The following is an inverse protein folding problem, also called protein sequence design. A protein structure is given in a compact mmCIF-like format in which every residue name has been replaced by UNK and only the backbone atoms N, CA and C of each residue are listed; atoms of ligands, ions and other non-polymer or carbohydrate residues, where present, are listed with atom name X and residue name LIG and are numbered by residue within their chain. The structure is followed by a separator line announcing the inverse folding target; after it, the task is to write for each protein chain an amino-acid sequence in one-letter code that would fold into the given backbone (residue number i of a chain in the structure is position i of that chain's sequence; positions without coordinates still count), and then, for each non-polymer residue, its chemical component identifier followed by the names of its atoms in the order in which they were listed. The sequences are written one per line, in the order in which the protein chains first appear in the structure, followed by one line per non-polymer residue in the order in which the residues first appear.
data_IF_971664684996
#
_entry.id   IF_971664684996
#
_cell.length_a   1.000
_cell.length_b   1.000
_cell.length_c   1.000
_cell.angle_alpha   90.00
_cell.angle_beta   90.00
_cell.angle_gamma   90.00
#
_symmetry.space_group_name_H-M   'P 1'
#
loop_
_entity.id
_entity.type
_entity.pdbx_description
1 polymer ?
#
# COMPACT_ATOMS: atom_id res chain seq x y z
N UNK A 1 -58.03 35.64 -46.09
CA UNK A 1 -58.33 35.84 -44.48
C UNK A 1 -57.47 35.15 -43.91
N UNK A 2 -56.75 35.77 -43.35
CA UNK A 2 -55.57 35.80 -42.23
C UNK A 2 -55.24 36.33 -41.01
N UNK A 3 -56.43 36.12 -40.19
CA UNK A 3 -55.72 37.41 -38.83
C UNK A 3 -54.93 37.18 -38.01
N UNK A 4 -54.27 38.37 -37.61
CA UNK A 4 -52.60 38.32 -36.99
C UNK A 4 -52.99 37.54 -35.35
N UNK A 5 -52.21 36.28 -35.25
CA UNK A 5 -52.22 35.88 -33.75
C UNK A 5 -51.46 36.73 -33.46
N UNK A 6 -52.02 37.65 -32.05
CA UNK A 6 -51.38 38.55 -31.15
C UNK A 6 -50.96 37.21 -29.85
N UNK A 7 -49.90 37.08 -30.02
CA UNK A 7 -49.14 36.25 -28.59
C UNK A 7 -49.57 37.24 -27.41
N UNK A 8 -49.37 36.25 -26.37
CA UNK A 8 -49.75 37.60 -24.94
C UNK A 8 -48.52 37.45 -24.28
N UNK A 9 -47.32 38.02 -24.77
CA UNK A 9 -45.91 38.35 -24.07
C UNK A 9 -45.94 39.39 -23.27
N UNK A 10 -47.01 40.20 -23.32
CA UNK A 10 -47.35 41.42 -22.85
C UNK A 10 -47.15 41.61 -21.25
N UNK A 11 -48.10 40.20 -20.84
CA UNK A 11 -48.09 39.95 -18.81
C UNK A 11 -46.73 39.69 -18.32
N UNK A 12 -46.19 39.04 -19.26
CA UNK A 12 -44.54 38.74 -18.29
C UNK A 12 -43.82 39.59 -18.25
N UNK A 13 -43.67 40.71 -19.22
CA UNK A 13 -43.15 41.62 -19.29
C UNK A 13 -43.12 42.54 -18.36
N UNK A 14 -44.56 42.52 -18.04
CA UNK A 14 -45.22 43.77 -16.97
C UNK A 14 -44.94 43.56 -15.80
N UNK A 15 -44.93 41.88 -15.10
CA UNK A 15 -44.42 41.38 -13.88
C UNK A 15 -43.32 41.52 -13.39
N UNK A 16 -42.44 41.38 -14.32
CA UNK A 16 -41.06 41.91 -14.50
C UNK A 16 -40.45 43.20 -13.88
N UNK A 17 -41.39 44.18 -14.39
CA UNK A 17 -41.18 45.46 -14.28
C UNK A 17 -41.68 46.37 -13.09
N UNK A 18 -42.57 45.70 -12.28
CA UNK A 18 -42.97 45.98 -10.70
C UNK A 18 -42.92 44.92 -9.70
N UNK A 19 -41.85 44.11 -9.97
CA UNK A 19 -41.56 43.78 -8.55
C UNK A 19 -40.22 43.50 -8.37
N UNK A 20 -39.49 44.22 -7.48
CA UNK A 20 -38.01 44.32 -7.48
C UNK A 20 -37.99 43.60 -6.34
N UNK A 21 -39.09 42.64 -5.73
CA UNK A 21 -38.54 41.43 -4.57
C UNK A 21 -38.46 40.25 -5.02
N UNK A 22 -39.14 40.43 -6.29
CA UNK A 22 -38.78 39.04 -7.64
C UNK A 22 -37.39 38.36 -8.07
N UNK A 23 -36.89 40.13 -8.68
CA UNK A 23 -35.63 39.73 -8.65
C UNK A 23 -34.26 39.72 -7.97
N UNK A 24 -34.57 39.89 -6.46
CA UNK A 24 -33.79 39.75 -5.20
C UNK A 24 -33.73 38.13 -5.37
N UNK A 25 -35.22 37.54 -5.25
CA UNK A 25 -35.33 35.95 -4.84
C UNK A 25 -34.75 35.40 -6.29
N UNK A 26 -35.06 35.84 -7.20
CA UNK A 26 -34.27 34.87 -8.62
C UNK A 26 -32.09 35.25 -8.53
N UNK A 27 -32.08 36.31 -7.80
CA UNK A 27 -30.64 36.56 -7.83
C UNK A 27 -30.21 35.59 -6.56
N UNK A 28 -30.83 35.38 -5.35
CA UNK A 28 -30.56 34.59 -3.85
C UNK A 28 -30.48 33.35 -4.28
N UNK A 29 -31.28 32.62 -5.24
CA UNK A 29 -31.82 31.32 -5.98
C UNK A 29 -30.49 30.72 -6.93
N UNK A 30 -30.50 31.72 -8.08
CA UNK A 30 -29.06 31.98 -8.61
C UNK A 30 -28.28 31.51 -7.90
N UNK A 31 -27.44 32.35 -7.11
CA UNK A 31 -26.34 32.09 -5.86
C UNK A 31 -26.47 31.33 -5.28
N UNK A 32 -27.11 30.75 -4.64
CA UNK A 32 -27.46 29.29 -3.67
C UNK A 32 -27.07 28.61 -4.52
N UNK A 33 -27.97 28.15 -6.00
CA UNK A 33 -27.48 27.55 -7.20
C UNK A 33 -25.88 26.98 -7.30
N UNK A 34 -25.26 27.85 -7.10
CA UNK A 34 -24.31 28.42 -8.08
C UNK A 34 -23.25 27.32 -6.68
N UNK A 35 -23.38 28.04 -5.12
CA UNK A 35 -22.91 27.26 -3.67
C UNK A 35 -23.42 25.97 -4.05
N UNK A 36 -24.70 25.55 -4.16
CA UNK A 36 -24.29 23.97 -4.31
C UNK A 36 -23.89 23.28 -5.13
N UNK A 37 -24.16 23.67 -6.75
CA UNK A 37 -22.97 23.35 -7.67
C UNK A 37 -21.79 22.84 -7.32
N UNK A 38 -20.89 24.12 -6.92
CA UNK A 38 -19.55 23.93 -6.30
C UNK A 38 -19.07 23.43 -5.21
N UNK A 39 -19.96 23.03 -4.50
CA UNK A 39 -20.30 22.15 -2.78
C UNK A 39 -20.08 20.37 -3.57
N UNK A 40 -21.33 20.80 -4.87
CA UNK A 40 -21.15 19.00 -5.03
C UNK A 40 -20.45 18.77 -5.83
N UNK A 41 -19.22 19.24 -6.55
CA UNK A 41 -18.00 19.27 -7.01
C UNK A 41 -17.37 18.64 -6.55
N UNK A 42 -17.11 19.89 -5.38
CA UNK A 42 -15.51 19.75 -4.21
C UNK A 42 -16.20 18.69 -3.78
N UNK A 43 -17.19 17.54 -3.06
CA UNK A 43 -17.15 16.74 -2.56
C UNK A 43 -17.71 15.19 -3.98
N UNK A 44 -17.67 15.35 -4.54
CA UNK A 44 -17.64 14.46 -5.45
C UNK A 44 -16.22 14.10 -6.11
N UNK A 45 -14.67 15.49 -5.70
CA UNK A 45 -14.15 15.18 -6.11
C UNK A 45 -13.29 14.94 -4.57
N UNK A 46 -13.18 14.80 -3.48
CA UNK A 46 -12.89 14.17 -2.45
C UNK A 46 -13.28 12.75 -2.09
N UNK A 47 -14.74 12.38 -2.93
CA UNK A 47 -15.29 11.06 -2.64
C UNK A 47 -14.52 10.00 -3.95
N UNK A 48 -14.21 10.85 -4.87
CA UNK A 48 -13.06 10.16 -5.75
C UNK A 48 -11.84 9.72 -5.63
N UNK A 49 -11.15 11.23 -4.63
CA UNK A 49 -9.61 10.61 -4.11
C UNK A 49 -9.99 9.78 -3.09
N UNK A 50 -10.97 9.45 -2.00
CA UNK A 50 -10.98 8.54 -0.83
C UNK A 50 -11.47 7.34 -2.01
N UNK A 51 -12.07 7.01 -2.96
CA UNK A 51 -11.79 6.16 -3.68
C UNK A 51 -10.70 4.91 -4.09
N UNK A 52 -10.10 6.38 -5.19
CA UNK A 52 -8.68 6.12 -5.66
C UNK A 52 -7.79 5.84 -4.66
N UNK A 53 -7.62 6.02 -3.42
CA UNK A 53 -6.95 5.69 -2.18
C UNK A 53 -6.98 4.18 -1.81
N UNK A 54 -8.26 4.19 -1.55
CA UNK A 54 -9.23 2.64 -1.25
C UNK A 54 -8.97 1.73 -2.19
N UNK A 55 -8.68 2.21 -3.88
CA UNK A 55 -8.01 1.03 -4.77
C UNK A 55 -6.64 0.82 -4.59
N UNK A 56 -6.07 1.60 -4.67
CA UNK A 56 -4.53 1.56 -3.88
C UNK A 56 -4.10 0.49 -3.11
N UNK A 57 -4.81 0.65 -1.85
CA UNK A 57 -4.78 0.01 -0.77
C UNK A 57 -5.12 -1.32 -0.85
N UNK A 58 -6.23 -1.26 -1.08
CA UNK A 58 -6.89 -2.59 -1.90
C UNK A 58 -6.00 -3.76 -2.74
N UNK A 59 -5.35 -2.67 -3.86
CA UNK A 59 -4.42 -3.52 -4.81
C UNK A 59 -2.87 -3.64 -4.40
N UNK A 60 -2.40 -3.04 -3.35
CA UNK A 60 -1.29 -2.56 -2.58
C UNK A 60 -1.59 -4.21 -1.37
N UNK A 61 -2.82 -4.70 -1.01
CA UNK A 61 -3.11 -5.77 -0.26
C UNK A 61 -3.30 -6.79 -0.92
N UNK A 62 -3.55 -6.61 -2.07
CA UNK A 62 -3.70 -8.03 -3.19
C UNK A 62 -2.26 -8.38 -3.51
N UNK A 63 -1.18 -7.80 -3.60
CA UNK A 63 0.53 -7.78 -3.46
C UNK A 63 0.92 -8.17 -2.04
N UNK A 64 0.57 -8.01 -1.20
CA UNK A 64 0.83 -8.67 0.35
C UNK A 64 1.43 -9.98 0.11
N UNK A 65 0.38 -10.89 -0.08
CA UNK A 65 0.55 -12.34 0.11
C UNK A 65 1.67 -12.60 -0.86
N UNK A 66 1.59 -12.42 -2.51
CA UNK A 66 2.94 -12.62 -3.02
C UNK A 66 4.05 -12.14 -2.19
N UNK A 67 4.44 -11.03 -1.70
CA UNK A 67 5.30 -10.56 -0.97
C UNK A 67 6.50 -11.50 -0.02
N UNK A 68 4.90 -12.08 0.61
CA UNK A 68 5.22 -12.88 1.92
C UNK A 68 5.63 -14.12 0.99
N UNK A 69 5.03 -14.83 0.06
CA UNK A 69 5.45 -15.71 -0.76
C UNK A 69 7.15 -15.81 -1.15
N UNK A 70 7.44 -15.01 -1.76
CA UNK A 70 8.77 -14.66 -2.23
C UNK A 70 9.91 -14.41 -1.33
N UNK A 71 9.49 -13.84 0.03
CA UNK A 71 10.23 -13.76 0.96
C UNK A 71 10.47 -15.40 1.73
N UNK A 72 9.60 -16.10 1.96
CA UNK A 72 9.57 -17.59 2.07
C UNK A 72 10.39 -18.56 1.49
N UNK A 73 10.01 -18.29 0.43
CA UNK A 73 10.65 -18.91 -0.90
C UNK A 73 12.11 -18.59 -0.62
N UNK A 74 12.64 -17.60 -0.51
CA UNK A 74 14.19 -17.34 -0.37
C UNK A 74 14.21 -17.49 0.96
N UNK A 75 13.95 -17.71 1.88
CA UNK A 75 14.36 -18.20 2.98
C UNK A 75 14.62 -19.82 2.97
N UNK A 76 13.31 -20.20 2.74
CA UNK A 76 13.64 -21.99 2.11
C UNK A 76 14.69 -22.44 1.10
N UNK A 77 15.26 -21.17 0.21
CA UNK A 77 16.37 -21.42 -0.47
C UNK A 77 17.75 -21.77 0.62
N UNK A 78 17.44 -20.89 1.56
CA UNK A 78 18.53 -20.34 2.23
C UNK A 78 18.75 -22.07 3.44
N UNK A 79 17.44 -22.14 3.42
CA UNK A 79 17.90 -23.78 4.29
C UNK A 79 18.31 -24.74 4.10
N UNK A 80 17.60 -24.78 2.43
CA UNK A 80 18.44 -25.87 2.03
C UNK A 80 19.98 -25.60 1.54
N UNK A 81 20.77 -24.71 1.36
CA UNK A 81 21.77 -24.38 1.32
C UNK A 81 22.90 -24.57 2.54
N UNK A 82 22.13 -24.05 3.88
CA UNK A 82 22.87 -24.43 4.83
C UNK A 82 22.54 -26.02 5.16
N UNK A 83 21.47 -26.84 5.05
CA UNK A 83 21.11 -28.18 5.59
C UNK A 83 22.03 -29.08 4.75
N UNK A 84 22.66 -28.40 3.56
CA UNK A 84 23.80 -29.43 2.37
C UNK A 84 24.95 -29.64 3.42
N UNK A 85 24.92 -29.28 4.49
CA UNK A 85 26.38 -28.92 4.75
C UNK A 85 27.91 -28.82 3.82
N UNK A 86 27.72 -28.42 2.94
CA UNK A 86 28.62 -27.43 1.68
C UNK A 86 29.07 -26.74 2.26
N UNK A 87 30.26 -26.16 1.51
CA UNK A 87 30.95 -24.92 2.17
C UNK A 87 30.08 -23.72 1.19
N UNK A 88 29.33 -22.91 1.98
CA UNK A 88 29.14 -21.89 1.30
C UNK A 88 29.67 -21.10 0.78
N UNK A 89 29.20 -20.92 -1.02
CA UNK A 89 30.03 -20.13 -1.52
C UNK A 89 30.38 -19.09 -1.24
N UNK A 90 31.14 -18.05 -1.26
CA UNK A 90 30.84 -16.43 -1.39
C UNK A 90 30.22 -15.51 -2.32
N UNK A 91 30.08 -16.56 -3.55
CA UNK A 91 29.59 -15.88 -4.73
C UNK A 91 28.07 -16.36 -4.47
N UNK A 92 27.75 -16.88 -3.39
CA UNK A 92 26.21 -17.34 -3.47
C UNK A 92 25.91 -16.02 -2.16
N UNK A 93 26.15 -16.12 -1.20
CA UNK A 93 25.80 -15.41 -0.11
C UNK A 93 26.19 -13.86 -0.26
N UNK A 94 27.04 -13.26 -1.33
CA UNK A 94 26.92 -11.86 -1.55
C UNK A 94 25.66 -11.37 -2.05
N UNK A 95 25.37 -12.08 -2.98
CA UNK A 95 23.66 -11.52 -3.89
C UNK A 95 22.43 -12.05 -2.89
N UNK A 96 22.68 -12.61 -1.83
CA UNK A 96 21.16 -12.94 -1.12
C UNK A 96 21.51 -12.04 0.33
N UNK A 97 22.37 -11.60 0.77
CA UNK A 97 22.41 -10.35 1.19
C UNK A 97 21.98 -9.24 0.97
N UNK A 98 22.43 -9.21 -0.53
CA UNK A 98 21.10 -7.40 -1.34
C UNK A 98 20.01 -7.85 -1.30
N UNK A 99 19.49 -8.98 -1.51
CA UNK A 99 18.34 -9.29 -1.66
C UNK A 99 17.83 -9.13 -0.10
N UNK A 100 17.81 -10.02 0.72
CA UNK A 100 17.31 -9.03 2.01
C UNK A 100 17.50 -8.09 2.23
N UNK A 101 18.17 -7.15 1.79
CA UNK A 101 18.36 -5.88 2.43
C UNK A 101 17.18 -5.36 1.48
N UNK A 102 17.42 -5.23 0.22
CA UNK A 102 15.46 -4.53 -0.51
C UNK A 102 14.48 -5.27 0.53
N UNK A 103 14.23 -6.52 1.04
CA UNK A 103 13.18 -7.16 1.37
C UNK A 103 12.75 -6.26 2.83
N UNK A 104 14.26 -5.75 3.49
CA UNK A 104 13.38 -5.27 4.72
C UNK A 104 12.79 -4.01 4.80
N UNK A 105 13.49 -3.29 3.40
CA UNK A 105 12.64 -1.72 2.93
C UNK A 105 11.34 -2.19 3.06
N UNK A 106 10.84 -3.47 2.24
CA UNK A 106 9.21 -3.38 1.68
C UNK A 106 8.48 -4.20 2.53
N UNK A 107 9.24 -4.53 4.12
CA UNK A 107 8.29 -5.24 4.70
C UNK A 107 7.98 -3.83 5.74
N UNK A 108 8.55 -2.65 6.03
CA UNK A 108 8.31 -1.70 6.56
C UNK A 108 7.24 -1.65 7.91
N UNK A 109 6.45 -2.41 6.98
CA UNK A 109 4.52 -1.78 8.00
C UNK A 109 4.95 -3.17 8.88
N UNK A 110 5.40 -4.63 8.71
CA UNK A 110 5.72 -5.89 9.52
C UNK A 110 6.79 -5.88 10.52
N UNK A 111 6.80 -5.13 11.45
CA UNK A 111 7.63 -4.81 12.47
C UNK A 111 8.44 -6.00 12.60
N UNK A 112 7.64 -6.95 13.04
CA UNK A 112 8.05 -8.21 13.38
C UNK A 112 9.01 -8.93 12.22
N UNK A 113 8.32 -9.27 10.96
CA UNK A 113 8.76 -9.75 9.92
C UNK A 113 10.19 -8.64 9.63
N UNK A 114 10.28 -7.22 9.47
CA UNK A 114 11.25 -6.49 9.01
C UNK A 114 12.45 -6.98 10.20
N UNK A 115 12.63 -7.10 11.74
CA UNK A 115 12.93 -6.99 12.60
C UNK A 115 13.85 -8.55 12.56
N UNK A 116 13.02 -9.50 12.38
CA UNK A 116 13.76 -11.04 11.69
C UNK A 116 14.49 -10.89 10.26
N UNK A 117 14.22 -10.55 9.29
CA UNK A 117 14.93 -9.92 8.11
C UNK A 117 16.49 -8.94 8.88
N UNK A 118 16.38 -8.28 9.54
CA UNK A 118 17.92 -7.79 10.16
C UNK A 118 18.46 -8.40 10.74
N UNK A 119 17.64 -9.58 11.81
CA UNK A 119 18.42 -10.34 12.89
C UNK A 119 19.38 -12.10 11.80
N UNK A 120 18.47 -12.01 10.58
CA UNK A 120 19.45 -13.13 9.43
C UNK A 120 20.06 -12.62 8.91
N UNK A 121 20.34 -11.13 8.20
CA UNK A 121 20.87 -10.18 7.39
C UNK A 121 22.31 -10.49 8.90
N UNK A 122 22.43 -9.82 10.13
CA UNK A 122 23.51 -9.30 11.14
C UNK A 122 23.86 -10.83 10.97
N UNK A 123 23.52 -12.16 11.13
CA UNK A 123 23.76 -13.48 11.67
C UNK A 123 24.65 -13.56 10.09
N UNK A 124 24.10 -13.50 8.53
CA UNK A 124 24.60 -14.02 7.70
C UNK A 124 26.25 -12.92 7.43
N UNK A 125 25.85 -11.73 8.07
CA UNK A 125 27.48 -11.28 8.08
C UNK A 125 28.25 -11.38 8.39
N UNK A 126 28.03 -11.69 9.78
CA UNK A 126 29.15 -12.44 10.70
C UNK A 126 29.44 -13.63 10.49
N UNK A 127 29.23 -14.65 9.66
CA UNK A 127 28.98 -15.85 9.10
C UNK A 127 30.29 -15.51 7.63
N UNK A 128 29.49 -14.96 7.03
CA UNK A 128 30.49 -14.02 6.03
C UNK A 128 31.84 -13.89 6.52
N UNK A 129 31.99 -13.16 7.75
CA UNK A 129 33.02 -12.32 8.06
C UNK A 129 34.28 -13.39 8.77
N UNK A 130 33.41 -14.54 9.48
CA UNK A 130 33.96 -15.80 9.95
C UNK A 130 34.45 -16.20 9.22
N UNK A 131 33.95 -16.58 7.90
CA UNK A 131 34.71 -17.93 6.48
C UNK A 131 36.02 -16.96 5.78
N UNK A 132 35.67 -15.47 5.58
CA UNK A 132 36.33 -14.64 5.05
C UNK A 132 38.18 -14.45 6.43
N UNK A 133 38.13 -15.06 7.66
CA UNK A 133 39.03 -14.67 7.99
C UNK A 133 39.30 -15.60 9.10
N UNK A 134 39.32 -17.19 8.41
CA UNK A 134 39.41 -18.47 8.76
C UNK A 134 39.22 -19.14 10.26
N UNK A 135 37.71 -17.99 10.75
CA UNK A 135 37.39 -18.64 12.04
C UNK A 135 36.89 -20.32 11.90
N UNK A 136 37.10 -20.53 13.61
CA UNK A 136 36.84 -21.92 13.93
C UNK A 136 35.05 -21.89 14.06
N UNK A 137 34.54 -20.75 14.03
CA UNK A 137 33.30 -21.17 14.58
C UNK A 137 31.64 -21.15 13.86
N UNK A 138 32.07 -22.14 12.70
CA UNK A 138 31.32 -22.65 11.65
C UNK A 138 29.49 -23.35 11.91
N UNK A 139 30.22 -24.21 13.51
CA UNK A 139 28.66 -24.87 13.39
C UNK A 139 28.37 -23.74 14.43
N UNK A 140 28.46 -23.00 15.34
CA UNK A 140 27.83 -21.85 15.79
C UNK A 140 26.92 -21.00 15.07
N UNK A 141 27.42 -20.29 14.25
CA UNK A 141 27.27 -19.48 13.55
C UNK A 141 26.09 -20.15 12.47
N UNK A 142 26.14 -21.08 12.40
CA UNK A 142 25.61 -21.80 11.56
C UNK A 142 23.89 -22.43 12.54
N UNK A 143 24.17 -22.43 13.55
CA UNK A 143 22.80 -23.02 14.35
C UNK A 143 22.33 -21.31 14.82
N UNK A 144 22.96 -20.44 14.97
CA UNK A 144 22.55 -19.03 15.27
C UNK A 144 21.65 -18.60 13.86
N UNK A 145 21.71 -18.70 12.66
CA UNK A 145 21.44 -18.76 11.29
C UNK A 145 20.31 -19.59 11.20
N UNK A 146 20.28 -21.08 11.12
CA UNK A 146 18.83 -21.69 11.38
C UNK A 146 18.27 -20.88 12.18
N UNK A 147 18.56 -20.61 13.64
CA UNK A 147 17.11 -20.09 14.33
C UNK A 147 16.74 -18.94 14.09
N UNK A 148 17.46 -18.10 13.64
CA UNK A 148 16.93 -16.64 12.71
C UNK A 148 15.92 -16.32 11.99
N UNK A 149 16.70 -17.48 10.90
CA UNK A 149 15.55 -17.98 9.68
C UNK A 149 14.36 -18.67 10.15
N UNK A 150 14.38 -19.28 11.41
CA UNK A 150 13.21 -19.63 11.81
C UNK A 150 12.07 -18.76 12.56
N UNK A 151 12.96 -18.08 12.74
CA UNK A 151 12.04 -16.57 13.49
C UNK A 151 11.51 -15.81 12.27
N UNK A 152 11.88 -15.43 11.18
CA UNK A 152 11.76 -15.04 10.00
C UNK A 152 10.44 -15.70 9.44
N UNK A 153 10.31 -17.22 9.19
CA UNK A 153 9.15 -18.13 9.02
C UNK A 153 8.46 -18.02 9.92
N UNK A 154 8.23 -17.77 10.94
CA UNK A 154 7.43 -17.69 12.35
C UNK A 154 6.89 -16.16 11.69
N UNK A 155 7.71 -15.05 11.91
CA UNK A 155 7.08 -14.15 11.65
C UNK A 155 6.29 -13.94 10.63
N UNK A 156 6.88 -14.72 9.02
CA UNK A 156 5.74 -14.10 8.41
C UNK A 156 4.64 -15.15 8.08
N UNK A 157 4.28 -16.38 8.89
CA UNK A 157 3.41 -17.31 9.68
C UNK A 157 2.30 -16.14 10.22
N UNK A 158 2.64 -15.42 11.39
CA UNK A 158 2.44 -14.71 12.13
C UNK A 158 1.63 -13.70 11.48
N UNK A 159 2.52 -12.52 10.83
CA UNK A 159 1.37 -11.66 10.16
C UNK A 159 0.47 -12.24 8.88
N UNK A 160 0.53 -13.26 8.31
CA UNK A 160 -0.38 -14.02 7.15
C UNK A 160 -1.31 -14.33 8.26
N UNK A 161 -1.27 -14.62 9.51
CA UNK A 161 -2.33 -14.95 10.14
C UNK A 161 -3.14 -14.05 10.66
N UNK A 162 -2.68 -12.90 10.97
CA UNK A 162 -3.15 -11.88 11.21
C UNK A 162 -3.88 -10.91 9.95
N UNK A 163 -3.61 -11.11 8.92
CA UNK A 163 -3.95 -10.26 7.39
C UNK A 163 -4.86 -11.54 7.11
N UNK A 164 -5.38 -12.96 7.44
CA UNK A 164 -6.20 -13.82 7.16
C UNK A 164 -7.44 -13.48 8.23
N UNK A 165 -7.14 -13.39 9.75
CA UNK A 165 -7.91 -13.34 10.70
C UNK A 165 -8.57 -11.34 10.73
N UNK A 166 -7.83 -10.68 10.38
CA UNK A 166 -8.32 -8.79 10.36
C UNK A 166 -9.05 -9.00 9.09
N UNK A 167 -9.91 -9.81 8.55
CA UNK A 167 -10.70 -10.03 7.43
C UNK A 167 -12.41 -10.27 8.02
N UNK A 168 -12.58 -9.10 8.96
CA UNK A 168 -13.63 -8.67 9.52
C UNK A 168 -14.05 -7.29 9.71
#
# INVERSE_FOLDING_TARGET
MCGPLSVPFGPIAVWWAHAPSAKVLWAGLAVLAFFLASYRVWRNERDSGAKEIEKLRQLSWSKEPERFLALEERAGQLVEELASHRALAQSIVGPRLEEFRQDAGRFARHDDVRRAILQLQNALDRMFVAKRDHGDDDEGLRSELYDDLKKLLNACDHERDKLQHGRI
#
